data_IF_525048102778
#
_entry.id   IF_525048102778
#
_cell.length_a   1.000
_cell.length_b   1.000
_cell.length_c   1.000
_cell.angle_alpha   90.00
_cell.angle_beta   90.00
_cell.angle_gamma   90.00
#
_symmetry.space_group_name_H-M   'P 1'
#
loop_
_entity.id
_entity.type
_entity.pdbx_description
1 polymer ?
#
# COMPACT_ATOMS: atom_id res chain seq x y z
N UNK A 1 -3.62 -3.60 -18.25
CA UNK A 1 -1.63 -3.01 -18.43
C UNK A 1 -1.02 -3.55 -16.84
N UNK A 2 0.21 -3.68 -16.71
CA UNK A 2 0.85 -3.64 -15.18
C UNK A 2 0.73 -2.63 -14.59
N UNK A 3 -0.27 -2.21 -13.61
CA UNK A 3 -0.03 -1.01 -12.88
C UNK A 3 1.42 -1.09 -12.34
N UNK A 4 2.22 0.22 -12.91
CA UNK A 4 3.34 0.81 -12.92
C UNK A 4 3.09 1.70 -12.19
N UNK A 5 3.77 1.77 -10.84
CA UNK A 5 4.01 3.32 -10.25
C UNK A 5 5.15 3.85 -10.90
N UNK A 6 4.82 5.38 -11.54
CA UNK A 6 4.99 6.41 -11.90
C UNK A 6 6.41 7.13 -10.77
N UNK A 7 6.08 6.77 -9.63
CA UNK A 7 6.88 7.78 -8.59
C UNK A 7 8.28 6.47 -8.31
N UNK A 8 8.09 5.34 -8.88
CA UNK A 8 9.50 4.53 -8.24
C UNK A 8 10.60 5.24 -8.27
N UNK A 9 11.59 5.70 -7.42
CA UNK A 9 13.14 6.43 -7.57
C UNK A 9 13.77 5.06 -7.37
N UNK A 10 14.86 4.60 -8.29
CA UNK A 10 15.85 3.28 -8.15
C UNK A 10 17.14 4.25 -8.14
N UNK A 11 18.02 3.69 -7.55
CA UNK A 11 19.73 4.12 -7.61
C UNK A 11 20.57 2.51 -8.27
N UNK A 12 20.87 1.65 -9.04
CA UNK A 12 21.45 0.63 -9.38
C UNK A 12 22.62 0.58 -9.15
N UNK A 13 23.23 2.32 -9.31
CA UNK A 13 24.98 1.84 -9.35
C UNK A 13 25.14 2.36 -7.82
N UNK A 14 24.62 2.57 -7.01
CA UNK A 14 25.06 2.74 -5.44
C UNK A 14 25.46 1.34 -5.03
N UNK A 15 26.34 1.69 -3.90
CA UNK A 15 27.16 0.84 -2.97
C UNK A 15 26.35 -0.20 -2.92
N UNK A 16 25.16 0.26 -1.95
CA UNK A 16 23.83 -0.61 -1.82
C UNK A 16 22.78 -0.09 -2.97
N UNK A 17 22.15 -1.28 -3.93
CA UNK A 17 21.37 -0.86 -5.15
C UNK A 17 20.07 -0.19 -4.10
N UNK A 18 19.07 0.07 -4.94
CA UNK A 18 17.92 0.06 -4.04
C UNK A 18 16.74 0.92 -4.78
N UNK A 19 15.81 0.90 -4.77
CA UNK A 19 14.36 1.23 -5.89
C UNK A 19 13.33 1.35 -4.66
N UNK A 20 12.90 2.58 -4.61
CA UNK A 20 11.85 2.88 -3.44
C UNK A 20 10.50 3.93 -4.23
N UNK A 21 9.64 3.23 -3.21
CA UNK A 21 8.14 4.18 -4.11
C UNK A 21 7.14 4.46 -3.02
N UNK A 22 6.38 5.60 -3.00
CA UNK A 22 5.60 5.71 -1.97
C UNK A 22 4.52 4.76 -1.72
N UNK A 23 4.63 3.82 -0.53
CA UNK A 23 3.19 2.92 0.02
C UNK A 23 2.09 3.32 -0.57
N UNK A 24 1.82 4.18 -0.27
CA UNK A 24 -0.02 4.96 -0.97
C UNK A 24 -0.28 5.11 -2.36
N UNK A 25 0.95 5.04 -2.88
CA UNK A 25 1.02 4.94 -4.74
C UNK A 25 1.04 3.56 -5.29
N UNK A 26 2.15 3.14 -4.55
CA UNK A 26 2.56 1.58 -5.08
C UNK A 26 1.86 0.53 -5.17
N UNK A 27 0.93 -0.22 -3.78
CA UNK A 27 0.28 -1.33 -3.09
C UNK A 27 -0.98 -1.36 -4.25
N UNK A 28 -1.09 -2.57 -4.36
CA UNK A 28 -1.85 -2.95 -5.63
C UNK A 28 -3.51 -2.25 -5.21
N UNK A 29 -3.80 -2.73 -4.10
CA UNK A 29 -5.10 -1.77 -3.52
C UNK A 29 -4.74 -1.77 -1.95
N UNK A 30 -5.20 -0.24 -1.59
CA UNK A 30 -4.87 0.17 -0.21
C UNK A 30 -6.58 0.43 0.49
N UNK A 31 -6.98 -0.12 1.61
CA UNK A 31 -7.91 0.31 2.60
C UNK A 31 -7.81 1.21 3.27
N UNK A 32 -7.95 2.29 4.32
CA UNK A 32 -7.78 2.88 5.12
C UNK A 32 -9.25 3.26 6.09
N UNK A 33 -9.34 2.50 7.03
CA UNK A 33 -10.11 2.98 8.54
C UNK A 33 -9.53 3.89 9.00
N UNK A 34 -10.02 4.95 9.79
CA UNK A 34 -10.24 5.49 10.62
C UNK A 34 -10.65 5.32 12.38
N UNK A 35 -10.08 5.27 12.88
CA UNK A 35 -10.47 4.16 14.71
C UNK A 35 -11.09 5.50 14.95
N UNK A 36 -12.29 5.17 16.26
CA UNK A 36 -12.89 6.48 16.59
C UNK A 36 -11.92 7.30 17.85
N UNK A 37 -11.00 5.91 17.87
CA UNK A 37 -9.66 7.26 19.35
C UNK A 37 -8.87 6.04 19.09
N UNK A 38 -7.49 7.01 19.09
CA UNK A 38 -6.44 6.69 19.66
C UNK A 38 -6.31 5.35 19.75
N UNK A 39 -5.55 4.36 19.24
CA UNK A 39 -5.22 3.09 20.06
C UNK A 39 -4.40 2.90 20.91
N UNK A 40 -4.58 2.70 22.64
CA UNK A 40 -3.57 2.59 23.03
C UNK A 40 -2.75 1.28 23.06
N UNK A 41 -1.28 1.78 23.76
CA UNK A 41 -0.28 1.17 23.24
C UNK A 41 -0.29 -0.86 23.83
N UNK A 42 -1.14 -1.54 23.22
CA UNK A 42 -1.21 -3.06 23.53
C UNK A 42 -0.42 -3.90 22.49
N UNK A 43 -0.20 -5.11 22.21
CA UNK A 43 0.36 -5.69 21.25
C UNK A 43 -0.60 -5.82 20.13
N UNK A 44 0.18 -5.71 18.80
CA UNK A 44 -0.60 -6.52 17.59
C UNK A 44 -1.55 -7.08 17.68
N UNK A 45 -1.77 -8.17 18.48
CA UNK A 45 -2.73 -9.16 18.40
C UNK A 45 -4.30 -8.97 19.20
N UNK A 46 -3.66 -7.90 20.42
CA UNK A 46 -4.69 -7.40 20.99
C UNK A 46 -5.11 -6.10 20.00
N UNK A 47 -4.45 -5.46 19.90
CA UNK A 47 -5.53 -4.71 18.46
C UNK A 47 -6.23 -4.72 17.24
N UNK A 48 -6.08 -5.55 16.89
CA UNK A 48 -6.61 -6.65 15.83
C UNK A 48 -8.55 -7.34 16.80
N UNK A 49 -8.08 -7.45 18.37
CA UNK A 49 -9.49 -7.73 18.91
C UNK A 49 -10.19 -6.36 18.98
N UNK A 50 -9.71 -5.31 19.14
CA UNK A 50 -10.57 -3.92 19.69
C UNK A 50 -11.62 -3.98 18.59
N UNK A 51 -12.74 -2.89 18.94
CA UNK A 51 -13.84 -2.49 18.71
C UNK A 51 -13.45 -1.20 17.45
N UNK A 52 -13.74 -1.46 16.12
CA UNK A 52 -13.38 -0.69 15.28
C UNK A 52 -12.26 -1.02 14.16
N UNK A 53 -11.64 -2.11 14.48
CA UNK A 53 -10.89 -2.70 13.86
C UNK A 53 -11.46 -3.32 12.52
N UNK A 54 -10.75 -3.27 11.18
CA UNK A 54 -11.64 -3.79 10.17
C UNK A 54 -11.13 -5.26 10.35
N UNK A 55 -11.84 -6.28 10.08
CA UNK A 55 -11.89 -7.55 9.73
C UNK A 55 -10.78 -7.98 8.69
N UNK A 56 -10.15 -9.23 9.03
CA UNK A 56 -9.29 -9.01 7.92
C UNK A 56 -9.62 -9.87 7.14
N UNK A 57 -9.35 -9.59 5.39
CA UNK A 57 -9.70 -9.92 4.58
C UNK A 57 -9.77 -11.89 3.95
N UNK A 58 -11.02 -12.70 3.97
CA UNK A 58 -10.91 -13.93 3.98
C UNK A 58 -11.03 -14.79 2.34
N UNK A 59 -10.93 -15.64 1.84
CA UNK A 59 -10.03 -16.35 1.07
C UNK A 59 -11.84 -16.71 0.48
N UNK A 60 -12.72 -17.14 2.05
CA UNK A 60 -14.16 -17.70 1.45
C UNK A 60 -15.27 -16.37 1.33
N UNK A 61 -14.79 -15.26 1.77
CA UNK A 61 -15.52 -14.02 2.00
C UNK A 61 -16.32 -14.67 3.55
N UNK A 62 -17.11 -13.47 3.73
CA UNK A 62 -18.21 -13.72 4.83
C UNK A 62 -19.60 -14.16 3.82
N UNK A 63 -20.43 -14.81 4.58
CA UNK A 63 -21.41 -15.55 4.28
C UNK A 63 -22.26 -14.51 3.57
N UNK A 64 -22.26 -13.38 4.37
CA UNK A 64 -23.60 -12.57 4.10
C UNK A 64 -23.04 -11.56 1.88
N UNK A 65 -22.00 -11.63 1.30
CA UNK A 65 -21.01 -11.70 0.65
C UNK A 65 -20.94 -9.69 0.64
N UNK A 66 -21.12 -9.07 1.57
CA UNK A 66 -21.17 -7.83 2.21
C UNK A 66 -19.58 -7.50 2.26
N UNK A 67 -18.79 -8.59 2.81
CA UNK A 67 -17.43 -8.52 2.67
C UNK A 67 -16.20 -8.78 1.53
N UNK A 68 -15.76 -7.77 1.20
CA UNK A 68 -14.98 -8.44 -0.44
C UNK A 68 -13.97 -9.64 0.18
N UNK A 69 -13.84 -10.52 -0.74
CA UNK A 69 -12.60 -11.69 -0.83
C UNK A 69 -11.55 -11.05 -0.80
N UNK A 70 -11.06 -9.76 -0.74
CA UNK A 70 -9.86 -8.94 -1.58
C UNK A 70 -10.01 -7.39 -0.76
N UNK A 71 -8.86 -7.18 -0.76
CA UNK A 71 -8.50 -5.71 -0.60
C UNK A 71 -9.16 -4.75 -0.99
N UNK A 72 -10.83 -3.93 -0.88
CA UNK A 72 -10.86 -2.68 -1.53
C UNK A 72 -10.33 -1.74 -1.47
N UNK A 73 -9.94 -0.71 -2.87
CA UNK A 73 -9.09 0.22 -2.41
C UNK A 73 -10.22 1.47 -2.12
N UNK A 74 -9.77 2.00 -0.75
CA UNK A 74 -10.35 3.63 0.02
C UNK A 74 -9.28 4.04 0.62
N UNK A 75 -8.90 5.28 0.32
CA UNK A 75 -8.64 5.90 0.81
C UNK A 75 -8.90 7.27 1.50
N UNK A 76 -10.31 7.62 0.96
CA UNK A 76 -11.35 8.42 1.30
C UNK A 76 -11.04 8.90 2.95
N UNK A 77 -11.16 8.22 3.60
CA UNK A 77 -10.82 8.44 5.00
C UNK A 77 -9.76 9.31 5.66
N UNK A 78 -8.45 9.41 4.97
CA UNK A 78 -7.42 10.16 5.08
C UNK A 78 -7.66 11.50 4.75
N UNK A 79 -9.32 12.17 4.23
CA UNK A 79 -9.09 13.33 3.29
C UNK A 79 -10.27 13.60 4.47
N UNK A 80 -10.67 13.13 5.93
CA UNK A 80 -12.03 13.82 6.23
C UNK A 80 -11.22 14.32 7.55
N UNK A 81 -11.59 15.88 8.02
CA UNK A 81 -11.11 16.07 9.75
C UNK A 81 -11.46 15.53 10.91
N UNK A 82 -10.10 14.86 11.72
CA UNK A 82 -10.37 14.18 13.15
C UNK A 82 -11.05 14.40 13.58
N UNK A 83 -12.10 15.65 13.53
CA UNK A 83 -13.13 16.06 14.79
C UNK A 83 -14.51 15.40 13.68
N UNK A 84 -14.29 15.02 12.70
CA UNK A 84 -15.70 14.94 11.76
C UNK A 84 -15.56 14.33 11.25
N UNK A 85 -16.12 13.00 10.76
CA UNK A 85 -15.82 11.84 9.24
C UNK A 85 -16.92 12.12 8.40
N UNK A 86 -17.55 13.79 8.12
CA UNK A 86 -18.49 14.00 7.27
C UNK A 86 -18.00 15.23 6.48
N UNK A 87 -16.75 16.08 7.22
CA UNK A 87 -16.21 17.13 6.55
C UNK A 87 -15.14 16.69 6.34
N UNK A 88 -14.66 17.49 4.91
CA UNK A 88 -13.24 16.85 4.35
C UNK A 88 -12.04 18.52 4.83
N UNK A 89 -11.10 17.77 4.61
CA UNK A 89 -9.91 18.73 4.97
C UNK A 89 -9.55 19.74 3.76
N UNK A 90 -9.49 20.51 3.75
CA UNK A 90 -9.95 22.08 2.56
C UNK A 90 -8.50 21.85 2.31
N UNK A 91 -7.76 21.88 3.71
CA UNK A 91 -5.64 22.34 3.68
C UNK A 91 -5.03 20.94 2.91
N UNK A 92 -5.95 19.56 2.31
CA UNK A 92 -5.32 18.43 1.51
C UNK A 92 -5.14 18.84 0.07
N UNK A 93 -5.91 20.25 -0.40
CA UNK A 93 -6.09 19.99 -1.68
C UNK A 93 -6.62 19.04 -2.49
N UNK A 94 -7.94 18.25 -2.24
CA UNK A 94 -9.22 17.01 -2.57
C UNK A 94 -10.48 18.39 -2.43
N UNK A 95 -10.74 18.38 -3.59
CA UNK A 95 -12.11 19.18 -3.39
C UNK A 95 -13.14 17.06 -2.96
N UNK A 96 -14.24 17.58 -2.97
CA UNK A 96 -15.50 16.81 -2.82
C UNK A 96 -15.32 15.17 -3.89
N UNK A 97 -15.32 15.85 -5.35
CA UNK A 97 -15.50 15.32 -6.08
C UNK A 97 -14.21 13.87 -6.22
N UNK A 98 -13.26 14.59 -5.68
CA UNK A 98 -11.89 13.76 -5.59
C UNK A 98 -12.10 12.76 -4.43
N UNK A 99 -12.56 13.20 -3.55
CA UNK A 99 -12.57 12.67 -2.39
C UNK A 99 -13.77 11.42 -2.61
N UNK A 100 -14.67 11.55 -3.48
CA UNK A 100 -15.86 10.91 -3.57
C UNK A 100 -14.73 9.55 -4.80
N UNK A 101 -14.06 9.82 -5.55
CA UNK A 101 -13.40 8.67 -6.76
C UNK A 101 -12.31 8.11 -5.52
N UNK A 102 -11.81 8.46 -4.63
CA UNK A 102 -11.25 7.81 -4.21
C UNK A 102 -11.71 6.72 -2.60
N UNK A 103 -13.03 6.79 -2.74
CA UNK A 103 -13.73 5.96 -2.24
C UNK A 103 -14.30 4.10 -3.03
N UNK A 104 -13.56 3.45 -2.34
CA UNK A 104 -14.33 2.22 -3.10
C UNK A 104 -14.72 0.72 -2.47
N UNK A 105 -15.41 1.61 -1.42
CA UNK A 105 -16.07 0.79 -0.43
C UNK A 105 -17.74 1.82 -0.13
N UNK A 106 -18.49 0.26 0.16
CA UNK A 106 -20.27 1.34 0.59
C UNK A 106 -20.82 1.61 -0.84
N UNK A 107 -22.10 1.94 -0.49
CA UNK A 107 -23.07 2.02 -2.12
C UNK A 107 -22.44 3.43 -3.05
N UNK A 108 -21.63 4.17 -2.75
CA UNK A 108 -21.22 4.63 -3.98
C UNK A 108 -19.89 4.57 -3.89
N UNK A 109 -19.59 3.68 -4.05
CA UNK A 109 -17.88 2.80 -4.29
C UNK A 109 -17.63 2.85 -6.01
N UNK A 110 -16.23 3.75 -6.02
CA UNK A 110 -15.92 3.79 -7.44
C UNK A 110 -14.93 2.24 -7.33
N UNK A 111 -15.35 2.02 -8.51
CA UNK A 111 -14.75 0.41 -8.75
C UNK A 111 -13.10 0.50 -9.37
N UNK A 112 -12.85 2.07 -9.71
CA UNK A 112 -11.58 2.60 -10.10
C UNK A 112 -10.88 3.53 -9.00
N UNK A 113 -11.54 3.43 -7.97
CA UNK A 113 -10.79 4.11 -6.93
C UNK A 113 -9.17 3.95 -6.49
N UNK A 114 -8.86 2.76 -7.01
CA UNK A 114 -7.21 2.37 -7.00
C UNK A 114 -6.25 3.58 -8.25
N UNK A 115 -7.22 3.69 -9.09
CA UNK A 115 -6.60 4.24 -10.28
C UNK A 115 -6.59 5.92 -10.05
N UNK A 116 -7.97 6.36 -9.38
CA UNK A 116 -7.86 7.53 -8.50
C UNK A 116 -7.05 7.83 -7.53
N UNK A 117 -6.97 6.80 -6.70
CA UNK A 117 -5.70 7.06 -5.94
C UNK A 117 -4.18 7.06 -6.46
N UNK A 118 -4.13 6.21 -7.12
CA UNK A 118 -2.63 6.52 -8.16
C UNK A 118 -2.51 7.62 -8.51
N UNK A 119 -3.19 8.31 -9.09
CA UNK A 119 -3.25 9.78 -9.63
C UNK A 119 -3.02 10.94 -9.01
N UNK A 120 -3.94 11.06 -7.65
CA UNK A 120 -3.77 11.42 -6.79
C UNK A 120 -2.30 11.81 -6.34
N UNK A 121 -2.20 10.24 -5.37
CA UNK A 121 -0.62 10.25 -4.63
C UNK A 121 0.23 9.91 -5.89
N UNK A 122 0.47 10.51 -7.40
CA UNK A 122 1.15 10.93 -8.37
C UNK A 122 2.24 11.88 -8.10
N UNK A 123 1.54 13.13 -7.03
CA UNK A 123 2.22 14.48 -6.85
C UNK A 123 2.82 14.10 -5.23
N UNK A 124 4.32 14.36 -5.72
CA UNK A 124 4.69 15.10 -4.61
C UNK A 124 4.08 15.84 -3.54
N UNK A 125 3.49 16.89 -4.01
CA UNK A 125 2.99 18.18 -3.01
C UNK A 125 1.66 17.29 -2.36
N UNK A 126 0.80 16.84 -3.47
CA UNK A 126 -0.23 16.07 -2.64
C UNK A 126 0.23 14.71 -1.78
N UNK A 127 1.28 13.60 -1.81
CA UNK A 127 1.72 13.43 -0.40
C UNK A 127 2.24 13.70 0.56
N UNK A 128 2.74 15.10 0.53
CA UNK A 128 3.22 15.32 2.12
C UNK A 128 2.17 16.58 2.45
N UNK A 129 0.36 16.96 1.90
CA UNK A 129 -0.38 17.11 2.83
C UNK A 129 -1.04 16.16 3.61
N UNK A 130 -1.09 14.93 2.93
CA UNK A 130 -1.95 13.56 3.01
C UNK A 130 -0.77 13.18 4.78
N UNK A 131 -1.48 13.44 5.89
CA UNK A 131 -0.56 12.60 7.23
C UNK A 131 -1.23 11.35 7.45
N UNK A 132 -0.48 10.03 7.87
CA UNK A 132 -0.64 9.03 8.77
C UNK A 132 -1.24 9.58 9.95
N UNK A 133 -1.75 9.30 10.84
CA UNK A 133 -2.02 9.11 12.88
C UNK A 133 -2.22 7.52 13.15
N UNK A 134 -2.20 7.57 14.41
CA UNK A 134 -2.09 6.38 15.13
C UNK A 134 -3.59 5.70 14.78
N UNK A 135 -4.62 6.66 14.34
CA UNK A 135 -6.02 6.14 13.84
C UNK A 135 -6.14 5.50 12.77
N UNK A 136 -5.24 5.54 11.77
CA UNK A 136 -5.69 4.96 10.35
C UNK A 136 -4.74 3.71 10.15
N UNK A 137 -6.01 2.85 10.32
CA UNK A 137 -5.55 1.57 10.01
C UNK A 137 -5.31 1.57 8.62
N UNK A 138 -4.37 0.91 8.27
CA UNK A 138 -3.99 0.41 6.36
C UNK A 138 -4.04 -0.70 6.20
N UNK A 139 -5.24 -1.32 5.55
CA UNK A 139 -4.70 -2.99 4.77
C UNK A 139 -4.25 -2.69 3.82
N UNK A 140 -3.78 -3.33 3.33
CA UNK A 140 -3.14 -3.28 1.87
C UNK A 140 -2.92 -5.18 1.11
N UNK A 141 -3.18 -4.95 0.05
CA UNK A 141 -2.82 -6.22 -0.77
C UNK A 141 -1.43 -5.85 -1.30
N UNK A 142 -0.16 -6.94 -1.07
CA UNK A 142 0.94 -6.63 -1.45
C UNK A 142 0.91 -8.00 -2.56
N UNK A 143 0.93 -7.50 -3.95
CA UNK A 143 0.64 -7.55 -5.46
C UNK A 143 1.54 -6.80 -6.39
N UNK A 144 2.50 -6.74 -6.12
CA UNK A 144 3.70 -5.95 -7.02
C UNK A 144 4.48 -6.95 -7.96
N UNK A 145 4.13 -6.16 -9.51
CA UNK A 145 4.70 -6.77 -10.45
C UNK A 145 6.32 -6.75 -10.99
N UNK A 146 6.96 -6.13 -9.89
CA UNK A 146 8.40 -5.68 -9.90
C UNK A 146 9.33 -6.94 -9.81
N UNK A 147 8.59 -8.13 -9.24
CA UNK A 147 9.88 -9.40 -9.38
C UNK A 147 8.60 -10.70 -10.24
N UNK A 148 9.63 -11.00 -10.74
CA UNK A 148 9.13 -12.45 -11.55
C UNK A 148 9.41 -13.56 -11.22
N UNK A 149 9.19 -13.93 -10.65
CA UNK A 149 9.59 -15.70 -9.73
C UNK A 149 10.26 -16.62 -10.62
N UNK A 150 9.52 -16.42 -12.01
CA UNK A 150 9.78 -17.75 -12.88
C UNK A 150 11.48 -17.63 -13.37
N UNK A 151 11.40 -16.57 -13.75
CA UNK A 151 13.05 -16.09 -13.92
C UNK A 151 13.95 -15.34 -13.03
N UNK A 152 13.64 -15.63 -11.65
CA UNK A 152 14.01 -14.56 -10.51
C UNK A 152 14.54 -13.19 -11.28
N UNK A 153 13.98 -11.95 -11.70
CA UNK A 153 14.27 -11.14 -12.28
C UNK A 153 13.27 -9.68 -11.68
N UNK A 154 13.59 -8.90 -11.48
CA UNK A 154 13.55 -7.66 -11.06
C UNK A 154 12.85 -6.94 -12.48
N UNK A 155 11.70 -6.82 -12.96
CA UNK A 155 10.85 -5.98 -14.17
C UNK A 155 11.02 -4.78 -13.59
N UNK A 156 11.66 -3.60 -14.00
CA UNK A 156 11.67 -2.14 -14.15
C UNK A 156 10.91 -1.68 -14.70
N UNK A 157 9.64 -0.47 -14.64
CA UNK A 157 8.57 0.30 -15.62
C UNK A 157 9.30 0.91 -16.14
N UNK A 158 10.32 1.44 -15.98
CA UNK A 158 10.95 2.64 -16.79
C UNK A 158 11.64 2.26 -18.01
N UNK A 159 12.53 0.74 -17.75
CA UNK A 159 13.09 0.19 -18.56
C UNK A 159 12.45 -0.36 -19.80
N UNK A 160 11.27 -0.10 -19.96
CA UNK A 160 10.18 -0.70 -21.49
C UNK A 160 10.39 -2.36 -20.73
N UNK A 161 10.50 -2.70 -19.91
CA UNK A 161 10.06 -4.25 -19.41
C UNK A 161 11.54 -5.06 -19.52
N UNK A 162 13.06 -4.05 -19.16
CA UNK A 162 13.70 -4.86 -18.96
C UNK A 162 13.58 -5.65 -17.85
N UNK A 163 14.36 -6.82 -17.76
CA UNK A 163 14.44 -8.00 -16.42
C UNK A 163 16.05 -7.66 -16.03
N UNK A 164 15.93 -7.20 -15.17
CA UNK A 164 17.21 -7.48 -14.07
C UNK A 164 17.36 -8.82 -13.38
N UNK A 165 18.49 -9.73 -14.08
CA UNK A 165 18.39 -11.33 -13.79
C UNK A 165 18.81 -11.07 -12.29
N UNK A 166 17.90 -11.38 -11.11
CA UNK A 166 19.00 -11.12 -9.51
C UNK A 166 19.07 -12.68 -9.60
N UNK A 167 19.33 -13.77 -9.99
CA UNK A 167 20.08 -14.89 -9.95
C UNK A 167 21.68 -14.82 -9.99
N UNK A 168 22.22 -13.82 -10.58
CA UNK A 168 23.76 -13.27 -10.95
C UNK A 168 24.43 -13.01 -9.83
N UNK A 169 22.88 -12.02 -8.79
CA UNK A 169 23.18 -11.29 -7.37
C UNK A 169 22.78 -11.69 -6.35
N UNK A 170 22.18 -12.62 -6.63
CA UNK A 170 21.50 -13.45 -5.07
C UNK A 170 22.94 -14.46 -4.78
N UNK A 171 23.33 -14.30 -3.32
CA UNK A 171 23.84 -14.89 -2.81
C UNK A 171 23.85 -16.08 -1.65
N UNK A 172 22.24 -16.21 -1.38
CA UNK A 172 21.26 -17.28 -0.64
C UNK A 172 20.70 -16.63 -0.22
N UNK A 173 20.64 -15.15 0.14
CA UNK A 173 19.78 -14.36 0.88
C UNK A 173 18.42 -13.72 0.61
N UNK A 174 17.39 -14.30 1.97
CA UNK A 174 16.31 -14.06 1.23
C UNK A 174 15.41 -12.58 0.51
N UNK A 175 15.12 -12.47 -0.72
CA UNK A 175 14.39 -10.73 -1.25
C UNK A 175 13.32 -10.39 0.10
N UNK A 176 14.01 -9.48 0.30
CA UNK A 176 13.21 -7.97 1.60
C UNK A 176 12.36 -7.01 0.82
N UNK A 177 11.54 -6.65 0.98
CA UNK A 177 10.77 -5.59 0.90
C UNK A 177 10.61 -5.03 2.09
N UNK A 178 10.85 -3.59 2.59
CA UNK A 178 10.81 -3.07 3.23
C UNK A 178 10.29 -1.23 3.37
N UNK A 179 9.15 -1.40 4.19
CA UNK A 179 8.11 -0.57 4.18
C UNK A 179 9.30 0.39 5.62
N UNK A 180 9.78 1.74 5.36
CA UNK A 180 10.31 2.20 6.12
C UNK A 180 9.92 3.79 6.01
N UNK A 181 10.03 4.72 6.45
CA UNK A 181 10.65 6.08 6.62
C UNK A 181 12.01 6.25 6.15
N UNK A 182 12.05 7.03 5.08
CA UNK A 182 13.24 7.25 4.60
C UNK A 182 13.96 8.38 5.45
N UNK A 183 13.89 8.93 6.18
CA UNK A 183 14.17 10.33 6.44
C UNK A 183 14.92 9.88 8.12
N UNK A 184 14.18 8.88 8.42
CA UNK A 184 14.42 8.48 9.81
C UNK A 184 15.19 7.06 10.02
N UNK A 185 14.89 6.20 8.66
CA UNK A 185 15.33 4.84 8.68
C UNK A 185 14.46 3.46 9.12
N UNK A 186 13.25 4.25 10.37
CA UNK A 186 12.44 3.82 11.00
C UNK A 186 11.64 2.75 10.05
N UNK A 187 11.65 1.19 10.02
CA UNK A 187 10.73 -0.05 9.82
C UNK A 187 10.13 -0.20 10.33
N UNK A 188 8.62 0.25 9.33
CA UNK A 188 7.43 -0.08 9.82
C UNK A 188 7.08 -1.81 9.40
N UNK A 189 7.03 -2.18 8.58
CA UNK A 189 7.09 -3.66 8.08
C UNK A 189 8.35 -4.01 7.29
N UNK A 190 8.68 -5.82 7.38
CA UNK A 190 9.04 -5.93 6.14
C UNK A 190 8.44 -7.54 5.69
N UNK A 191 8.56 -7.79 4.33
CA UNK A 191 7.85 -8.64 3.49
C UNK A 191 9.15 -9.44 2.72
N UNK A 192 9.01 -10.83 3.03
CA UNK A 192 10.65 -11.87 2.99
C UNK A 192 10.16 -12.41 2.11
N UNK A 193 10.44 -12.90 1.06
CA UNK A 193 10.65 -14.13 0.53
C UNK A 193 11.88 -15.05 0.17
N UNK A 194 11.69 -15.96 1.14
CA UNK A 194 12.69 -17.12 1.37
C UNK A 194 12.34 -18.16 -0.13
N UNK A 195 13.23 -18.00 -1.08
CA UNK A 195 13.10 -18.55 -2.41
C UNK A 195 14.23 -20.02 -2.03
N UNK A 196 13.94 -21.07 -2.26
CA UNK A 196 13.93 -22.46 -1.91
C UNK A 196 14.03 -22.90 -3.41
N UNK A 197 15.52 -23.67 -3.58
CA UNK A 197 15.94 -24.22 -4.34
C UNK A 197 14.67 -25.48 -4.70
N UNK A 198 14.28 -25.93 -6.06
CA UNK A 198 13.30 -26.87 -6.26
C UNK A 198 13.47 -28.56 -6.30
N UNK A 199 15.51 -28.14 -6.15
CA UNK A 199 15.97 -29.59 -6.19
C UNK A 199 16.21 -29.94 -4.99
N UNK A 200 15.19 -31.03 -4.20
CA UNK A 200 15.95 -32.15 -2.96
C UNK A 200 16.10 -33.37 -4.45
#
# INVERSE_FOLDING_TARGET
APLIDPTLKLDLYADEPWAFSPLIGTMYRINVQRLPQDPEPSSAEDLFKLTGWPTFPTPEGNEDMKEAQYVQDDTSALFYLPSSSSEIDESLGADVGTVHNLRGTGSEANPHAEKARANFFHSEEHRKKVKFTARDVVTADFANGFLDFNDLAVILPYTAGMKFDLKRMWDGRPVRYFCKNKSTGQVYFVIEFNIMDLNN
#
